data_IF_954277406731
#
_entry.id   IF_954277406731
#
_cell.length_a   1.000
_cell.length_b   1.000
_cell.length_c   1.000
_cell.angle_alpha   90.00
_cell.angle_beta   90.00
_cell.angle_gamma   90.00
#
_symmetry.space_group_name_H-M   'P 1'
#
loop_
_entity.id
_entity.type
_entity.pdbx_description
1 polymer ?
#
# COMPACT_ATOMS: atom_id res chain seq x y z
N UNK A 1 -47.76 -37.84 37.40
CA UNK A 1 -47.55 -37.46 38.94
C UNK A 1 -45.65 -37.11 38.72
N UNK A 2 -45.53 -35.98 39.71
CA UNK A 2 -44.80 -35.56 39.95
C UNK A 2 -43.17 -36.51 39.85
N UNK A 3 -41.96 -36.29 38.43
CA UNK A 3 -40.81 -36.49 38.83
C UNK A 3 -40.05 -34.57 38.65
N UNK A 4 -39.80 -34.04 39.33
CA UNK A 4 -38.56 -34.10 40.01
C UNK A 4 -37.31 -33.55 38.96
N UNK A 5 -37.37 -32.57 38.38
CA UNK A 5 -36.73 -32.11 37.47
C UNK A 5 -35.68 -30.87 38.08
N UNK A 6 -34.09 -31.53 38.62
CA UNK A 6 -32.81 -31.18 39.13
C UNK A 6 -32.59 -29.79 38.74
N UNK A 7 -32.82 -29.02 39.55
CA UNK A 7 -32.20 -27.33 39.42
C UNK A 7 -30.40 -27.48 39.25
N UNK A 8 -30.21 -27.50 37.85
CA UNK A 8 -28.82 -27.16 37.63
C UNK A 8 -28.25 -25.75 38.17
N UNK A 9 -27.64 -25.32 38.65
CA UNK A 9 -27.01 -24.11 39.35
C UNK A 9 -26.93 -22.79 38.48
N UNK A 10 -28.02 -21.94 38.67
CA UNK A 10 -27.44 -20.53 37.96
C UNK A 10 -26.81 -19.81 38.16
N UNK A 11 -25.35 -19.40 37.36
CA UNK A 11 -24.30 -18.77 37.57
C UNK A 11 -24.66 -17.24 38.40
N UNK A 12 -24.21 -17.52 39.68
CA UNK A 12 -23.98 -15.99 40.26
C UNK A 12 -23.19 -15.05 39.96
N UNK A 13 -23.77 -14.06 40.02
CA UNK A 13 -23.26 -12.70 39.28
C UNK A 13 -22.85 -11.83 40.85
N UNK A 14 -21.40 -12.27 41.15
CA UNK A 14 -20.62 -12.06 41.84
C UNK A 14 -19.91 -10.74 41.49
N UNK A 15 -19.99 -9.21 40.97
CA UNK A 15 -19.46 -8.53 40.63
C UNK A 15 -17.65 -8.03 42.01
N UNK A 16 -16.82 -8.74 41.17
CA UNK A 16 -15.77 -8.18 42.13
C UNK A 16 -14.86 -6.75 41.07
N UNK A 17 -15.86 -5.63 41.53
CA UNK A 17 -14.98 -4.60 41.55
C UNK A 17 -13.24 -4.43 41.76
N UNK A 18 -12.40 -5.38 40.51
CA UNK A 18 -11.10 -5.00 41.24
C UNK A 18 -10.70 -3.03 40.93
N UNK A 19 -10.79 -2.91 41.69
CA UNK A 19 -9.60 -1.79 42.17
C UNK A 19 -8.55 -1.63 42.07
N UNK A 20 -7.88 -1.45 40.88
CA UNK A 20 -6.54 -1.52 40.50
C UNK A 20 -6.15 -0.61 40.79
N UNK A 21 -5.48 -0.02 42.37
CA UNK A 21 -5.12 0.81 42.47
C UNK A 21 -3.45 1.64 42.34
N UNK A 22 -3.96 2.22 40.69
CA UNK A 22 -2.72 2.41 39.99
C UNK A 22 -1.52 3.19 40.91
N UNK A 23 -0.16 3.18 41.09
CA UNK A 23 0.97 3.37 41.80
C UNK A 23 1.09 4.86 40.85
N UNK A 24 1.30 5.73 41.77
CA UNK A 24 1.98 7.12 41.43
C UNK A 24 1.86 7.83 40.41
N UNK A 25 1.03 9.00 39.89
CA UNK A 25 0.78 9.76 38.95
C UNK A 25 1.73 10.69 38.27
N UNK A 26 2.66 10.65 39.36
CA UNK A 26 3.39 11.75 39.28
C UNK A 26 4.53 11.76 38.42
N UNK A 27 5.35 10.78 38.14
CA UNK A 27 6.36 10.08 37.36
C UNK A 27 5.74 9.91 35.85
N UNK A 28 4.92 9.97 35.55
CA UNK A 28 4.32 9.67 34.12
C UNK A 28 4.18 10.29 33.54
N UNK A 29 3.39 12.00 34.29
CA UNK A 29 3.73 13.00 33.61
C UNK A 29 4.41 13.56 33.38
N UNK A 30 5.62 13.48 33.97
CA UNK A 30 7.32 14.41 33.51
C UNK A 30 7.93 13.76 31.96
N UNK A 31 7.63 12.12 32.38
CA UNK A 31 8.47 11.56 31.42
C UNK A 31 7.57 11.60 29.92
N UNK A 32 6.05 12.09 30.12
CA UNK A 32 5.30 12.03 28.89
C UNK A 32 5.33 13.90 28.66
N UNK A 33 5.43 14.88 29.31
CA UNK A 33 6.19 16.25 29.08
C UNK A 33 7.57 16.43 28.37
N UNK A 34 8.75 15.50 29.01
CA UNK A 34 10.13 14.92 28.34
C UNK A 34 9.97 14.67 26.56
N UNK A 35 9.34 13.48 26.71
CA UNK A 35 9.24 12.82 25.48
C UNK A 35 8.73 13.61 24.18
N UNK A 36 7.53 14.34 25.08
CA UNK A 36 6.70 15.52 24.05
C UNK A 36 8.05 16.43 23.24
N UNK A 37 8.41 17.14 24.13
CA UNK A 37 9.33 18.24 23.64
C UNK A 37 10.85 18.01 22.78
N UNK A 38 11.50 16.67 23.39
CA UNK A 38 12.29 16.22 22.47
C UNK A 38 11.76 15.26 21.19
N UNK A 39 10.82 14.48 20.72
CA UNK A 39 10.25 14.18 20.00
C UNK A 39 9.74 15.56 19.02
N UNK A 40 9.33 16.90 19.70
CA UNK A 40 8.41 18.32 18.89
C UNK A 40 10.35 18.35 18.15
N UNK A 41 11.23 18.52 19.19
CA UNK A 41 12.50 19.21 18.44
C UNK A 41 13.21 18.26 17.47
N UNK A 42 12.96 17.10 17.75
CA UNK A 42 13.24 16.50 16.16
C UNK A 42 12.66 16.72 15.12
N UNK A 43 11.38 16.24 15.42
CA UNK A 43 10.03 16.60 14.10
C UNK A 43 10.73 17.69 14.04
N UNK A 44 10.71 18.55 14.54
CA UNK A 44 10.93 20.42 13.87
C UNK A 44 12.02 20.45 13.10
N UNK A 45 13.14 19.75 13.79
CA UNK A 45 14.53 20.32 12.95
C UNK A 45 14.65 18.98 12.13
N UNK A 46 13.78 18.01 11.75
CA UNK A 46 13.64 17.57 10.50
C UNK A 46 12.43 18.03 9.56
N UNK A 47 11.30 18.05 9.50
CA UNK A 47 10.44 18.45 9.07
C UNK A 47 10.40 19.84 8.26
N UNK A 48 11.68 20.97 9.34
CA UNK A 48 11.81 22.43 9.05
C UNK A 48 13.13 22.07 8.07
N UNK A 49 13.98 21.12 8.04
CA UNK A 49 15.50 20.69 7.55
C UNK A 49 16.02 21.68 7.79
N UNK A 50 16.23 21.86 9.18
CA UNK A 50 17.32 22.44 9.72
C UNK A 50 18.95 22.10 9.18
N UNK A 51 19.49 22.66 8.89
CA UNK A 51 20.80 22.75 8.79
C UNK A 51 21.61 22.26 10.27
N UNK A 52 22.93 21.81 10.56
CA UNK A 52 23.22 21.69 11.72
C UNK A 52 24.03 23.24 12.64
N UNK A 53 24.30 23.43 11.76
CA UNK A 53 24.19 25.21 12.17
C UNK A 53 22.94 26.11 13.06
N UNK A 54 21.69 25.87 12.69
CA UNK A 54 20.20 25.74 12.85
C UNK A 54 19.96 24.80 14.30
N UNK A 55 19.98 23.65 13.90
CA UNK A 55 19.62 22.85 14.75
C UNK A 55 20.52 23.28 15.84
N UNK A 56 22.14 23.32 16.11
CA UNK A 56 22.75 24.07 17.36
C UNK A 56 22.48 24.92 17.97
N UNK A 57 22.06 26.10 17.16
CA UNK A 57 21.18 27.08 18.09
C UNK A 57 20.21 27.06 18.46
N UNK A 58 19.28 26.42 17.87
CA UNK A 58 18.06 25.72 18.70
C UNK A 58 18.41 25.11 20.04
N UNK A 59 19.36 23.76 20.26
CA UNK A 59 19.47 23.07 21.20
C UNK A 59 20.52 24.03 22.42
N UNK A 60 21.61 25.06 21.64
CA UNK A 60 21.77 25.86 22.99
C UNK A 60 21.10 27.00 23.30
N UNK A 61 19.72 26.85 22.56
CA UNK A 61 18.83 27.59 22.87
C UNK A 61 17.98 27.19 24.27
N UNK A 62 17.28 25.64 23.78
CA UNK A 62 16.73 24.93 25.02
C UNK A 62 17.22 24.38 25.45
N UNK A 63 18.59 24.25 25.84
CA UNK A 63 19.43 23.50 27.17
C UNK A 63 20.40 24.52 27.79
N UNK A 64 20.07 25.76 27.20
CA UNK A 64 20.40 27.22 28.03
C UNK A 64 19.44 27.30 29.09
N UNK A 65 19.96 28.72 29.98
CA UNK A 65 19.35 28.96 31.53
C UNK A 65 17.89 29.26 31.24
N UNK A 66 17.37 29.72 29.80
CA UNK A 66 16.03 30.05 29.65
C UNK A 66 15.10 28.73 29.92
N UNK A 67 15.60 27.90 29.54
CA UNK A 67 14.85 26.34 30.07
C UNK A 67 15.59 25.00 31.41
N UNK A 68 16.02 26.64 32.44
CA UNK A 68 16.22 25.25 33.31
C UNK A 68 15.64 24.20 33.62
N UNK A 69 14.71 23.82 33.25
CA UNK A 69 13.63 22.41 33.78
C UNK A 69 13.40 22.03 32.29
N UNK A 70 14.26 22.04 31.14
CA UNK A 70 14.19 21.44 30.11
C UNK A 70 15.17 20.09 30.33
N UNK A 71 14.83 18.96 30.19
CA UNK A 71 15.23 17.90 30.15
C UNK A 71 15.27 16.96 29.17
N UNK A 72 16.25 17.49 27.59
CA UNK A 72 16.36 17.06 26.64
C UNK A 72 17.32 16.19 27.11
N UNK A 73 17.62 14.87 26.19
CA UNK A 73 18.98 14.30 26.10
C UNK A 73 19.67 14.27 25.05
N UNK A 74 19.45 15.60 24.38
CA UNK A 74 20.19 15.83 22.59
C UNK A 74 20.59 16.99 23.19
N UNK A 75 21.78 17.38 23.42
CA UNK A 75 23.02 18.45 23.48
C UNK A 75 23.20 19.14 22.40
N UNK A 76 23.13 17.87 21.79
CA UNK A 76 23.83 18.74 20.53
C UNK A 76 23.35 18.13 19.02
N UNK A 77 23.75 18.51 17.81
CA UNK A 77 23.67 17.67 16.48
C UNK A 77 23.63 16.76 16.43
N UNK A 78 25.39 15.88 16.77
CA UNK A 78 25.66 14.35 16.86
C UNK A 78 24.87 13.53 17.49
N UNK A 79 24.51 14.17 19.09
CA UNK A 79 22.97 12.96 19.64
C UNK A 79 21.82 13.34 19.04
N UNK A 80 21.49 14.23 18.29
CA UNK A 80 20.24 13.94 17.55
C UNK A 80 20.57 13.22 16.03
N UNK A 81 21.55 13.30 15.52
CA UNK A 81 22.47 12.67 14.47
C UNK A 81 22.23 10.79 15.01
N UNK A 82 22.72 10.70 16.30
CA UNK A 82 22.15 9.41 16.68
C UNK A 82 21.35 8.71 17.09
N UNK A 83 20.21 9.79 17.93
CA UNK A 83 18.81 9.28 18.06
C UNK A 83 18.28 8.72 16.40
N UNK A 84 18.29 9.73 15.37
CA UNK A 84 18.04 9.60 14.50
C UNK A 84 18.47 8.50 13.71
N UNK A 85 19.45 7.94 13.91
CA UNK A 85 20.05 6.56 13.16
C UNK A 85 19.76 5.15 14.10
N UNK A 86 19.59 5.65 15.30
CA UNK A 86 18.61 4.57 16.36
C UNK A 86 17.42 4.27 15.95
N UNK A 87 16.72 5.58 15.43
CA UNK A 87 15.10 5.41 15.28
C UNK A 87 15.13 4.95 13.69
N UNK A 88 15.92 4.61 12.81
CA UNK A 88 16.04 4.59 11.97
C UNK A 88 15.91 3.01 11.52
N UNK A 89 15.88 2.15 13.20
CA UNK A 89 16.49 0.33 12.90
C UNK A 89 14.60 0.34 13.07
N UNK A 90 13.75 1.01 13.32
CA UNK A 90 12.16 0.80 13.98
C UNK A 90 11.41 1.04 12.90
N UNK A 91 12.40 1.30 11.34
CA UNK A 91 11.21 1.08 10.06
C UNK A 91 11.97 0.67 9.25
N UNK A 92 11.63 0.26 7.91
CA UNK A 92 11.61 -0.45 6.88
C UNK A 92 12.44 0.22 6.46
N UNK A 93 13.67 0.11 6.22
CA UNK A 93 14.89 0.63 5.32
C UNK A 93 14.63 0.84 4.22
N UNK A 94 15.09 1.64 3.54
CA UNK A 94 15.46 1.99 2.25
C UNK A 94 16.19 0.97 1.51
N UNK A 95 15.91 0.01 0.06
CA UNK A 95 17.16 -0.74 -0.74
C UNK A 95 17.05 0.15 -1.82
N UNK A 96 18.31 0.19 -2.50
CA UNK A 96 18.82 0.18 -4.01
C UNK A 96 18.08 -1.13 -4.93
N UNK A 97 18.24 -0.54 -5.44
CA UNK A 97 17.92 -1.59 -7.31
C UNK A 97 17.61 -0.45 -8.43
N UNK A 98 17.82 -1.58 -9.22
CA UNK A 98 17.62 -1.05 -10.51
C UNK A 98 17.22 -2.02 -11.62
N UNK A 99 16.61 -1.18 -13.12
CA UNK A 99 15.95 -1.45 -13.96
C UNK A 99 16.84 -1.06 -15.23
N UNK A 100 17.00 -2.21 -16.22
CA UNK A 100 17.62 -1.79 -17.11
C UNK A 100 16.92 -2.24 -18.49
N UNK A 101 16.33 -1.21 -19.43
CA UNK A 101 15.84 -1.40 -20.69
C UNK A 101 16.14 -1.17 -21.50
N UNK A 102 16.23 -1.77 -22.55
CA UNK A 102 16.92 -1.96 -24.17
C UNK A 102 16.07 -1.29 -24.98
N UNK A 103 16.40 -0.14 -25.50
CA UNK A 103 14.96 0.89 -26.30
C UNK A 103 16.11 1.36 -27.66
N UNK A 104 15.42 1.21 -28.68
CA UNK A 104 16.45 1.28 -30.19
C UNK A 104 17.61 1.06 -30.47
N UNK A 105 18.33 0.20 -29.60
CA UNK A 105 19.88 -0.58 -29.69
C UNK A 105 20.75 0.39 -28.28
N UNK A 106 19.77 1.49 -27.69
CA UNK A 106 20.42 1.90 -26.28
C UNK A 106 20.30 1.60 -25.04
N UNK A 107 20.60 1.23 -24.28
CA UNK A 107 20.32 0.64 -23.08
C UNK A 107 20.00 1.39 -22.08
N UNK A 108 19.34 1.88 -21.47
CA UNK A 108 18.69 2.53 -20.01
C UNK A 108 18.76 2.19 -18.88
N UNK A 109 19.47 2.60 -17.77
CA UNK A 109 19.53 1.77 -16.64
C UNK A 109 19.08 2.91 -15.74
N UNK A 110 17.73 2.35 -14.82
CA UNK A 110 17.01 3.47 -14.18
C UNK A 110 17.52 2.64 -12.56
N UNK A 111 18.15 3.71 -11.79
CA UNK A 111 18.18 3.52 -10.60
C UNK A 111 16.95 3.46 -9.03
N UNK A 112 16.98 2.79 -8.50
CA UNK A 112 15.81 2.86 -7.77
C UNK A 112 15.98 2.56 -6.51
N UNK A 113 14.96 3.25 -5.40
CA UNK A 113 15.38 3.51 -3.95
C UNK A 113 14.01 3.05 -3.10
N UNK A 114 13.64 1.82 -2.64
CA UNK A 114 12.55 1.53 -2.39
C UNK A 114 12.86 0.62 -1.10
N UNK A 115 11.72 1.01 -0.21
CA UNK A 115 10.99 0.06 1.30
C UNK A 115 10.57 -1.44 0.72
N UNK A 116 11.00 -2.55 1.26
CA UNK A 116 10.68 -3.98 0.71
C UNK A 116 9.10 -4.25 1.18
N UNK A 117 8.42 -4.30 0.35
CA UNK A 117 6.48 -4.28 1.12
C UNK A 117 7.03 -5.32 1.99
N UNK A 118 7.34 -6.37 1.84
CA UNK A 118 7.03 -7.74 2.77
C UNK A 118 7.70 -7.40 4.05
N UNK A 119 9.30 -6.64 3.95
CA UNK A 119 9.45 -6.41 5.13
C UNK A 119 8.43 -5.44 6.15
N UNK A 120 8.64 -4.59 5.44
CA UNK A 120 7.27 -3.70 6.22
C UNK A 120 5.69 -4.08 6.94
N UNK A 121 5.54 -5.32 6.09
CA UNK A 121 3.93 -6.04 6.56
C UNK A 121 4.20 -6.88 7.49
N UNK A 122 5.70 -7.71 7.93
CA UNK A 122 6.40 -8.37 8.91
C UNK A 122 6.37 -7.36 10.44
N UNK A 123 7.04 -5.78 10.01
CA UNK A 123 7.22 -5.07 11.11
C UNK A 123 5.51 -5.07 11.91
N UNK A 124 4.78 -4.67 10.71
CA UNK A 124 3.43 -4.68 11.16
C UNK A 124 3.04 -5.64 11.86
N UNK A 125 2.76 -7.12 10.70
CA UNK A 125 1.99 -7.94 12.18
C UNK A 125 2.49 -8.68 13.28
N UNK A 126 4.33 -8.24 13.55
CA UNK A 126 4.71 -8.56 14.74
C UNK A 126 4.76 -7.77 15.71
N UNK A 127 4.35 -6.53 15.12
CA UNK A 127 4.24 -5.54 16.25
C UNK A 127 3.33 -5.98 17.51
N UNK A 128 3.53 -6.34 18.90
CA UNK A 128 2.81 -6.47 19.64
C UNK A 128 1.96 -5.16 20.06
N UNK A 129 2.34 -4.09 19.59
CA UNK A 129 1.29 -2.76 19.94
C UNK A 129 0.53 -2.86 19.24
N UNK A 130 0.20 -3.51 18.36
CA UNK A 130 -0.69 -3.41 17.06
C UNK A 130 -1.60 -4.99 16.50
N UNK A 131 -1.16 -5.56 17.61
CA UNK A 131 -1.49 -7.10 17.70
C UNK A 131 -3.28 -7.20 18.05
N UNK A 132 -3.42 -6.20 18.96
CA UNK A 132 -5.10 -6.43 19.24
C UNK A 132 -5.73 -5.76 18.21
N UNK A 133 -5.15 -4.82 17.26
CA UNK A 133 -5.79 -4.08 16.31
C UNK A 133 -5.97 -4.39 15.60
N UNK A 134 -5.33 -5.59 14.50
CA UNK A 134 -5.18 -6.05 12.99
C UNK A 134 -6.67 -6.69 13.33
N UNK A 135 -7.36 -6.58 12.03
CA UNK A 135 -7.81 -7.42 11.43
C UNK A 135 -7.99 -8.27 10.87
N UNK A 136 -7.86 -9.56 11.26
CA UNK A 136 -7.18 -11.35 10.88
C UNK A 136 -8.60 -11.46 9.53
N UNK A 137 -9.53 -10.88 9.81
CA UNK A 137 -10.93 -11.80 9.05
C UNK A 137 -11.60 -10.81 8.44
N UNK A 138 -12.82 -11.07 7.61
CA UNK A 138 -13.70 -9.84 7.12
C UNK A 138 -14.99 -10.18 8.19
N UNK A 139 -15.68 -9.22 8.29
CA UNK A 139 -17.08 -9.48 9.16
C UNK A 139 -18.00 -9.04 8.25
N UNK A 140 -19.22 -9.08 8.95
CA UNK A 140 -20.79 -9.16 8.54
C UNK A 140 -21.10 -8.28 9.48
N UNK A 141 -21.47 -6.78 9.46
CA UNK A 141 -22.35 -5.93 10.22
C UNK A 141 -23.54 -5.67 9.37
N UNK A 142 -24.51 -6.02 10.62
CA UNK A 142 -26.07 -5.66 10.44
C UNK A 142 -26.59 -4.86 11.15
N UNK A 143 -27.50 -3.92 11.13
CA UNK A 143 -28.18 -2.64 11.81
C UNK A 143 -29.82 -3.43 11.92
N UNK A 144 -29.82 -3.66 13.23
CA UNK A 144 -31.33 -4.47 13.46
C UNK A 144 -32.24 -3.31 13.88
N UNK A 145 -33.00 -2.86 13.04
CA UNK A 145 -34.29 -1.30 13.78
C UNK A 145 -35.44 -1.98 13.50
N UNK A 146 -36.42 -3.13 15.14
CA UNK A 146 -37.20 -3.83 14.73
C UNK A 146 -37.31 -4.91 14.04
N UNK A 147 -38.32 -4.98 12.85
CA UNK A 147 -38.05 -5.65 11.94
C UNK A 147 -37.55 -5.43 10.68
N UNK A 148 -36.71 -4.51 10.63
CA UNK A 148 -35.74 -4.39 9.28
C UNK A 148 -34.33 -4.70 9.65
N UNK A 149 -33.60 -5.40 8.98
CA UNK A 149 -31.87 -5.72 8.69
C UNK A 149 -31.30 -5.17 7.60
N UNK A 150 -30.64 -4.07 8.18
CA UNK A 150 -29.84 -3.95 6.94
C UNK A 150 -28.40 -3.97 6.75
N UNK A 151 -27.98 -4.38 5.87
CA UNK A 151 -26.23 -4.38 5.94
C UNK A 151 -25.52 -3.25 5.88
N UNK A 152 -24.76 -3.13 6.86
CA UNK A 152 -23.90 -1.95 6.51
C UNK A 152 -22.54 -2.38 6.39
N UNK A 153 -22.40 -0.91 5.98
CA UNK A 153 -20.80 -1.33 5.10
C UNK A 153 -19.87 -0.06 5.42
N UNK A 154 -19.41 -0.01 6.76
CA UNK A 154 -18.73 0.86 7.29
C UNK A 154 -16.94 0.74 7.14
N UNK A 155 -16.18 0.02 7.41
CA UNK A 155 -14.59 -0.63 7.18
C UNK A 155 -14.80 -1.38 5.88
N UNK A 156 -13.01 -1.50 5.63
CA UNK A 156 -12.68 -2.37 4.36
C UNK A 156 -13.18 -3.86 4.51
N UNK A 157 -12.97 -3.52 6.06
CA UNK A 157 -13.37 -5.99 6.03
C UNK A 157 -14.82 -5.94 6.81
N UNK A 158 -15.51 -4.96 6.49
CA UNK A 158 -17.40 -5.27 6.19
C UNK A 158 -17.22 -5.30 5.03
N UNK A 159 -16.54 -4.71 3.54
CA UNK A 159 -16.59 -5.39 2.51
C UNK A 159 -16.65 -6.60 1.86
N UNK A 160 -17.57 -7.24 1.17
CA UNK A 160 -17.59 -8.42 -0.10
C UNK A 160 -17.16 -8.60 -0.45
N UNK A 161 -15.85 -8.17 -0.73
CA UNK A 161 -14.36 -7.79 -1.69
C UNK A 161 -13.22 -9.48 -0.94
N UNK A 162 -13.30 -8.36 0.39
CA UNK A 162 -11.86 -9.54 1.40
C UNK A 162 -12.72 -10.54 1.73
N UNK A 163 -14.03 -10.87 2.00
CA UNK A 163 -14.82 -12.15 2.40
C UNK A 163 -14.46 -12.95 1.06
N UNK A 164 -14.89 -13.13 -0.10
CA UNK A 164 -14.38 -13.44 -1.16
C UNK A 164 -13.07 -13.87 -1.64
N UNK A 165 -12.24 -13.23 -1.04
CA UNK A 165 -10.68 -13.73 -1.09
C UNK A 165 -10.56 -14.70 0.07
N UNK A 166 -10.55 -14.19 1.22
CA UNK A 166 -10.56 -15.00 2.08
C UNK A 166 -11.23 -16.20 2.21
N UNK A 167 -12.59 -16.54 1.44
CA UNK A 167 -12.95 -17.37 1.63
C UNK A 167 -11.86 -18.33 0.42
N UNK A 168 -11.28 -17.97 -0.58
CA UNK A 168 -10.78 -18.82 -1.57
C UNK A 168 -9.26 -19.10 -0.83
N UNK A 169 -9.32 -19.05 0.45
CA UNK A 169 -7.91 -19.64 1.17
C UNK A 169 -8.20 -20.61 1.83
N UNK A 170 -6.76 -21.75 1.67
CA UNK A 170 -7.66 -23.38 2.49
C UNK A 170 -7.82 -22.55 3.95
N UNK A 171 -8.96 -23.55 3.78
CA UNK A 171 -9.74 -23.94 4.95
C UNK A 171 -9.48 -25.01 6.16
N UNK A 172 -8.63 -25.84 5.37
CA UNK A 172 -8.33 -27.54 6.55
C UNK A 172 -7.61 -27.20 7.28
N UNK A 173 -7.38 -27.89 8.15
CA UNK A 173 -6.84 -28.40 9.66
C UNK A 173 -5.24 -28.59 9.40
N UNK A 174 -5.07 -26.64 10.02
CA UNK A 174 -3.63 -26.79 10.33
C UNK A 174 -3.73 -24.81 10.49
N UNK A 175 -2.26 -24.08 10.28
CA UNK A 175 -2.29 -22.90 10.13
C UNK A 175 -3.24 -21.72 9.72
N UNK A 176 -3.77 -20.70 10.87
CA UNK A 176 -4.98 -20.30 10.45
C UNK A 176 -4.83 -18.80 8.97
N UNK A 177 -4.96 -19.23 7.50
CA UNK A 177 -4.89 -18.24 6.72
C UNK A 177 -5.18 -16.96 6.80
N UNK A 178 -4.44 -15.98 6.54
CA UNK A 178 -5.33 -14.80 6.57
C UNK A 178 -4.94 -13.89 4.83
N UNK A 179 -5.96 -13.47 4.65
CA UNK A 179 -5.26 -12.46 3.65
C UNK A 179 -5.02 -10.84 4.48
N UNK A 180 -4.08 -10.59 4.04
CA UNK A 180 -3.40 -9.02 4.11
C UNK A 180 -3.81 -8.23 3.07
N UNK A 181 -4.80 -7.38 3.10
CA UNK A 181 -5.66 -6.22 2.21
C UNK A 181 -4.69 -5.33 1.94
N UNK A 182 -4.25 -4.83 1.44
CA UNK A 182 -3.35 -3.59 1.16
C UNK A 182 -4.02 -2.43 0.04
N UNK A 183 -3.99 -1.12 0.54
CA UNK A 183 -4.20 0.33 -0.31
C UNK A 183 -3.09 0.73 -1.30
N UNK A 184 -3.11 0.34 -2.63
CA UNK A 184 -2.29 0.88 -3.39
C UNK A 184 -2.15 2.78 -3.89
N UNK A 185 -1.68 3.50 -3.50
CA UNK A 185 -1.51 5.15 -3.67
C UNK A 185 -0.46 4.88 -4.76
N UNK A 186 -0.74 5.31 -6.13
CA UNK A 186 0.40 5.72 -7.46
C UNK A 186 -0.41 7.30 -7.60
N UNK A 187 0.16 8.11 -7.65
CA UNK A 187 0.08 9.51 -8.58
C UNK A 187 0.92 10.02 -8.41
N UNK A 188 1.35 11.00 -9.57
CA UNK A 188 2.26 12.11 -10.28
C UNK A 188 1.99 13.50 -9.33
N UNK A 189 2.76 13.94 -7.87
CA UNK A 189 2.68 14.51 -7.02
C UNK A 189 3.82 15.82 -7.77
N UNK A 190 3.84 17.32 -7.43
CA UNK A 190 4.37 18.23 -7.28
C UNK A 190 5.37 17.99 -5.51
N UNK A 191 6.59 18.04 -5.86
CA UNK A 191 7.26 17.48 -4.69
C UNK A 191 8.48 18.67 -4.11
N UNK A 192 8.58 19.58 -5.51
CA UNK A 192 8.83 21.13 -5.42
C UNK A 192 8.48 22.16 -6.70
N UNK A 193 8.48 23.35 -6.60
CA UNK A 193 7.95 24.44 -8.07
C UNK A 193 8.25 23.74 -9.29
N UNK A 194 9.30 22.94 -9.27
CA UNK A 194 10.27 22.36 -10.52
C UNK A 194 10.49 21.12 -10.68
N UNK A 195 9.93 20.04 -9.65
CA UNK A 195 10.13 18.61 -9.76
C UNK A 195 8.78 18.03 -9.19
N UNK A 196 8.16 17.16 -9.89
CA UNK A 196 7.59 16.19 -9.89
C UNK A 196 7.87 14.81 -9.50
N UNK A 197 7.55 14.21 -9.13
CA UNK A 197 7.43 12.71 -8.12
C UNK A 197 6.30 11.60 -8.57
N UNK A 198 6.75 10.47 -9.06
CA UNK A 198 5.79 9.62 -8.67
C UNK A 198 5.96 8.59 -7.66
N UNK A 199 4.95 9.02 -6.34
CA UNK A 199 5.06 8.56 -5.36
C UNK A 199 4.53 7.07 -5.59
N UNK A 200 5.08 6.34 -4.37
CA UNK A 200 4.31 4.76 -4.69
C UNK A 200 4.72 4.70 -2.97
N UNK A 201 2.92 4.62 -2.20
CA UNK A 201 2.55 4.58 -1.06
C UNK A 201 1.86 3.16 -0.59
N UNK A 202 2.03 2.58 0.15
CA UNK A 202 0.78 1.29 0.83
C UNK A 202 0.09 2.09 2.09
N UNK A 203 -0.41 1.49 2.36
CA UNK A 203 -1.33 1.42 3.62
C UNK A 203 -1.77 0.13 4.05
N UNK A 204 -1.88 -0.45 4.97
CA UNK A 204 -2.22 -1.68 5.38
C UNK A 204 -3.65 -1.35 5.95
N UNK A 205 -4.66 -2.06 4.71
CA UNK A 205 -6.00 -2.18 5.17
C UNK A 205 -6.53 -2.98 6.42
N UNK A 206 -6.06 -4.08 6.79
CA UNK A 206 -6.25 -5.07 7.72
C UNK A 206 -5.73 -4.18 8.95
N UNK A 207 -5.88 -3.02 9.57
CA UNK A 207 -5.54 -2.01 10.42
C UNK A 207 -7.13 -0.92 10.13
N UNK A 208 -7.50 -0.93 11.37
CA UNK A 208 -8.84 0.11 11.31
C UNK A 208 -8.40 1.55 10.55
N UNK A 209 -9.10 2.26 10.49
CA UNK A 209 -8.83 3.54 9.32
C UNK A 209 -8.54 4.43 10.47
N UNK A 210 -8.42 4.32 11.63
CA UNK A 210 -7.87 5.37 12.69
C UNK A 210 -6.45 5.11 13.21
N UNK A 211 -6.09 3.96 12.85
CA UNK A 211 -4.53 3.78 13.06
C UNK A 211 -3.92 4.01 11.59
N UNK A 212 -4.44 3.28 10.18
CA UNK A 212 -3.85 3.19 8.91
C UNK A 212 -3.61 4.66 8.10
N UNK A 213 -4.84 5.19 9.02
CA UNK A 213 -4.32 7.19 8.35
C UNK A 213 -3.63 8.19 9.50
N UNK A 214 -3.38 7.59 10.11
CA UNK A 214 -2.50 7.61 11.26
C UNK A 214 -1.05 7.99 10.88
N UNK A 215 -0.24 8.86 11.87
CA UNK A 215 1.33 8.91 11.27
C UNK A 215 1.93 8.02 12.35
N UNK A 216 1.27 7.39 13.22
CA UNK A 216 2.04 6.07 13.86
C UNK A 216 2.30 4.62 13.09
N UNK A 217 3.12 3.70 14.19
CA UNK A 217 3.38 3.05 13.68
C UNK A 217 2.39 1.96 12.24
N UNK A 218 1.43 1.89 12.85
CA UNK A 218 -0.06 1.13 11.70
C UNK A 218 0.03 2.01 10.51
N UNK A 219 0.07 2.94 10.11
CA UNK A 219 -0.37 3.95 8.94
C UNK A 219 0.60 3.42 7.96
N UNK A 220 0.27 4.41 6.66
CA UNK A 220 0.57 4.24 5.36
C UNK A 220 2.22 4.64 5.29
N UNK A 221 3.00 3.55 4.62
CA UNK A 221 4.48 3.82 4.30
C UNK A 221 4.51 4.26 2.59
N UNK A 222 5.50 5.44 2.43
CA UNK A 222 5.99 5.52 1.35
C UNK A 222 7.03 4.22 1.21
N UNK A 223 6.79 3.84 -0.27
CA UNK A 223 7.39 2.96 -0.18
C UNK A 223 8.61 3.20 -1.40
N UNK A 224 8.25 4.25 -2.23
CA UNK A 224 9.29 4.64 -3.53
C UNK A 224 9.07 5.93 -4.23
N UNK A 225 9.62 6.08 -4.79
CA UNK A 225 9.71 6.79 -6.77
C UNK A 225 9.62 6.06 -7.70
N UNK A 226 8.27 5.62 -8.25
CA UNK A 226 8.84 5.18 -9.92
C UNK A 226 9.39 6.48 -10.65
N UNK A 227 10.60 6.19 -10.83
CA UNK A 227 11.08 6.70 -12.13
C UNK A 227 10.57 7.50 -13.23
N UNK A 228 10.89 8.70 -13.39
CA UNK A 228 10.18 9.48 -14.53
C UNK A 228 11.40 8.81 -15.72
N UNK A 229 10.45 8.21 -16.96
CA UNK A 229 10.90 7.71 -18.10
C UNK A 229 10.98 9.25 -18.87
N UNK A 230 11.95 9.84 -18.67
CA UNK A 230 12.44 11.45 -19.79
C UNK A 230 12.22 10.57 -21.47
N UNK A 231 11.86 11.39 -21.99
CA UNK A 231 11.85 11.48 -23.86
C UNK A 231 13.51 10.91 -24.09
N UNK A 232 13.92 9.59 -24.69
CA UNK A 232 14.96 9.66 -25.03
C UNK A 232 15.46 10.89 -26.48
N UNK A 233 14.48 11.74 -27.07
CA UNK A 233 14.71 12.24 -28.06
C UNK A 233 14.63 13.97 -27.59
N UNK A 234 14.24 14.52 -26.67
CA UNK A 234 14.42 15.36 -25.97
C UNK A 234 13.33 16.44 -26.93
N UNK A 235 12.09 15.71 -27.34
CA UNK A 235 11.02 16.55 -28.29
C UNK A 235 9.68 16.19 -27.35
N UNK A 236 8.80 17.64 -27.21
CA UNK A 236 7.95 17.53 -27.30
C UNK A 236 7.17 16.47 -28.60
N UNK A 237 6.80 15.14 -27.97
CA UNK A 237 6.59 14.76 -29.21
C UNK A 237 4.64 14.63 -28.89
N UNK A 238 4.08 15.23 -29.37
CA UNK A 238 2.63 14.68 -29.44
C UNK A 238 2.12 13.25 -29.35
N UNK A 239 1.78 12.83 -28.59
CA UNK A 239 0.78 11.76 -28.08
C UNK A 239 0.07 11.12 -29.31
N UNK A 240 0.47 10.33 -30.12
CA UNK A 240 -0.39 10.54 -31.61
C UNK A 240 -0.13 8.81 -32.01
N UNK A 241 -0.48 8.27 -32.89
CA UNK A 241 -0.42 6.46 -33.35
C UNK A 241 -0.01 6.63 -34.53
N UNK A 242 0.73 7.51 -34.39
CA UNK A 242 2.60 6.97 -35.50
C UNK A 242 2.91 5.81 -34.96
N UNK A 243 4.02 5.39 -35.85
CA UNK A 243 4.86 3.75 -34.84
C UNK A 243 5.66 4.49 -33.91
N UNK A 244 6.31 5.63 -33.76
CA UNK A 244 7.10 6.26 -32.97
C UNK A 244 6.86 6.76 -31.82
N UNK A 245 5.69 7.24 -31.96
CA UNK A 245 4.62 7.61 -30.57
C UNK A 245 4.09 6.53 -29.80
N UNK A 246 3.86 5.10 -30.65
CA UNK A 246 3.52 3.86 -29.89
C UNK A 246 4.77 2.96 -29.23
N UNK A 247 5.39 3.39 -30.00
CA UNK A 247 7.39 2.54 -29.49
C UNK A 247 7.49 3.35 -28.16
N UNK A 248 7.36 4.27 -28.21
CA UNK A 248 7.74 5.21 -26.89
C UNK A 248 6.70 5.21 -25.90
N UNK A 249 5.81 5.16 -25.77
CA UNK A 249 4.88 4.67 -25.36
C UNK A 249 4.67 3.22 -24.42
N UNK A 250 5.36 2.19 -25.32
CA UNK A 250 5.50 1.02 -25.12
C UNK A 250 6.29 0.96 -24.02
N UNK A 251 7.84 1.41 -24.41
CA UNK A 251 9.26 1.77 -24.04
C UNK A 251 8.67 2.35 -22.40
N UNK A 252 8.09 3.23 -22.41
CA UNK A 252 7.82 3.58 -20.87
C UNK A 252 6.80 2.94 -20.00
N UNK A 253 5.94 2.26 -20.67
CA UNK A 253 5.12 1.47 -19.70
C UNK A 253 5.69 0.19 -19.53
N UNK A 254 7.10 -0.56 -20.42
CA UNK A 254 7.43 -1.62 -20.15
C UNK A 254 8.54 -1.02 -18.69
N UNK A 255 9.58 -0.23 -18.82
CA UNK A 255 9.91 0.13 -17.82
C UNK A 255 9.07 0.69 -16.20
N UNK A 256 8.26 0.92 -16.79
CA UNK A 256 7.17 1.11 -15.51
C UNK A 256 6.56 -0.12 -15.05
N UNK A 257 6.24 -1.10 -15.61
CA UNK A 257 6.56 -2.62 -14.41
C UNK A 257 7.59 -3.48 -14.57
N UNK A 258 8.25 -2.99 -15.25
CA UNK A 258 9.70 -3.67 -14.85
C UNK A 258 9.78 -2.96 -13.28
N UNK A 259 9.89 -2.08 -12.82
CA UNK A 259 9.92 -1.04 -11.92
C UNK A 259 9.32 -1.52 -10.68
N UNK A 260 7.75 -1.87 -10.86
CA UNK A 260 7.06 -2.39 -10.06
C UNK A 260 7.30 -3.75 -9.51
N UNK A 261 7.89 -4.53 -10.83
CA UNK A 261 8.29 -5.59 -10.67
C UNK A 261 9.18 -6.03 -10.08
N UNK A 262 10.51 -5.01 -9.70
CA UNK A 262 11.38 -5.02 -8.80
C UNK A 262 10.97 -4.32 -7.11
N UNK A 263 10.08 -3.87 -6.92
CA UNK A 263 9.48 -2.97 -5.86
C UNK A 263 8.56 -4.41 -5.00
N UNK A 264 7.85 -4.58 -5.83
CA UNK A 264 6.44 -5.61 -5.50
C UNK A 264 6.98 -7.35 -5.39
N UNK A 265 8.39 -7.16 -6.23
CA UNK A 265 9.18 -8.88 -5.72
C UNK A 265 8.75 -9.61 -5.15
N UNK A 266 8.69 -9.16 -3.62
CA UNK A 266 8.73 -9.75 -2.26
C UNK A 266 7.50 -10.57 -1.97
N UNK A 267 6.67 -9.48 -2.18
CA UNK A 267 5.03 -9.58 -1.55
C UNK A 267 4.36 -10.86 -2.78
N UNK A 268 4.86 -10.87 -4.12
CA UNK A 268 4.49 -12.00 -5.27
C UNK A 268 4.00 -13.12 -5.10
N UNK A 269 5.27 -13.58 -4.69
CA UNK A 269 5.03 -15.13 -4.22
C UNK A 269 3.96 -15.45 -3.08
N UNK A 270 4.24 -14.62 -2.46
CA UNK A 270 3.19 -14.81 -0.90
C UNK A 270 1.80 -14.13 -1.11
N UNK A 271 1.58 -13.85 -1.64
CA UNK A 271 0.22 -12.71 -2.54
C UNK A 271 -0.42 -14.12 -3.29
N UNK A 272 -0.32 -15.43 -3.66
CA UNK A 272 -0.21 -16.58 -4.05
C UNK A 272 -0.28 -17.79 -3.22
N UNK A 273 0.78 -18.05 -2.31
CA UNK A 273 1.15 -18.91 -1.63
C UNK A 273 0.79 -19.00 0.03
N UNK A 274 1.19 -17.87 0.37
CA UNK A 274 1.41 -17.07 1.74
C UNK A 274 2.49 -17.32 2.15
N UNK A 275 3.37 -16.83 3.57
CA UNK A 275 3.87 -16.94 4.02
C UNK A 275 4.10 -17.19 5.43
N UNK A 276 4.47 -18.18 6.32
CA UNK A 276 4.36 -18.48 7.39
C UNK A 276 5.00 -17.65 8.78
N UNK A 277 4.43 -16.59 9.66
CA UNK A 277 4.84 -15.93 10.80
C UNK A 277 4.26 -16.06 11.53
N UNK A 278 4.80 -15.99 12.95
CA UNK A 278 4.43 -15.88 14.07
C UNK A 278 4.22 -14.25 14.82
N UNK A 279 2.73 -13.84 14.70
CA UNK A 279 2.06 -12.65 14.59
C UNK A 279 2.74 -12.25 16.29
N UNK A 280 2.40 -10.63 16.41
CA UNK A 280 2.70 -9.75 17.57
C UNK A 280 1.51 -10.27 18.59
N UNK A 281 0.71 -11.30 18.51
CA UNK A 281 -0.28 -11.90 19.38
C UNK A 281 -0.15 -13.26 19.24
N UNK A 282 1.38 -13.91 19.39
CA UNK A 282 2.01 -15.10 19.49
C UNK A 282 1.47 -16.33 18.72
N UNK A 283 -0.20 -15.99 17.85
CA UNK A 283 -0.34 -17.03 16.80
C UNK A 283 0.42 -17.11 15.81
N UNK A 284 0.76 -18.05 15.18
CA UNK A 284 1.40 -18.69 13.97
C UNK A 284 -0.20 -18.24 12.83
N UNK A 285 0.61 -17.76 11.89
CA UNK A 285 -0.99 -17.69 10.23
C UNK A 285 -0.01 -17.84 9.42
N UNK A 286 -0.68 -17.91 8.33
CA UNK A 286 -0.31 -17.96 6.74
C UNK A 286 -0.57 -16.93 6.20
N UNK A 287 0.05 -15.79 5.98
CA UNK A 287 -0.51 -14.82 5.42
C UNK A 287 -0.50 -14.28 4.16
N UNK A 288 -1.26 -13.97 3.39
CA UNK A 288 -1.26 -13.66 2.21
C UNK A 288 -1.45 -12.62 1.80
N UNK A 289 -0.73 -11.81 1.09
CA UNK A 289 -0.83 -9.82 0.99
C UNK A 289 -1.11 -9.98 -0.15
N UNK A 290 -2.46 -9.17 -0.54
CA UNK A 290 -3.29 -8.50 -1.83
C UNK A 290 -3.39 -7.20 -1.81
N UNK A 291 -3.45 -6.55 -3.12
CA UNK A 291 -4.28 -5.26 -3.14
C UNK A 291 -5.77 -5.56 -3.26
N UNK A 292 -6.28 -4.99 -2.31
CA UNK A 292 -8.07 -4.94 -2.06
C UNK A 292 -8.47 -3.46 -2.90
N UNK A 293 -7.60 -2.34 -2.83
CA UNK A 293 -7.79 -0.93 -3.15
C UNK A 293 -6.97 -0.49 -3.54
N UNK A 294 -6.85 -0.30 -5.42
CA UNK A 294 -6.00 0.77 -6.35
C UNK A 294 -6.42 2.12 -6.25
N UNK A 295 -5.76 2.78 -5.66
CA UNK A 295 -5.96 4.63 -6.10
C UNK A 295 -4.89 4.85 -6.69
N UNK A 296 -5.47 5.35 -8.15
CA UNK A 296 -5.05 5.66 -9.15
C UNK A 296 -5.47 6.44 -9.54
N UNK A 297 -5.15 7.45 -10.73
CA UNK A 297 -5.74 8.77 -11.47
C UNK A 297 -6.14 7.90 -12.86
N UNK A 298 -6.30 8.80 -13.71
CA UNK A 298 -6.86 8.04 -14.90
C UNK A 298 -5.29 7.55 -15.96
N UNK A 299 -4.41 8.45 -15.68
CA UNK A 299 -3.07 8.11 -16.34
C UNK A 299 -2.07 7.10 -15.83
N UNK A 300 -2.08 6.84 -14.66
CA UNK A 300 -1.58 5.56 -13.81
C UNK A 300 -2.33 4.71 -14.22
N UNK A 301 -3.81 4.58 -13.97
CA UNK A 301 -4.48 3.22 -14.21
C UNK A 301 -4.73 2.96 -15.90
N UNK A 302 -4.26 3.69 -17.00
CA UNK A 302 -3.85 2.91 -18.10
C UNK A 302 -2.44 2.71 -18.44
N UNK A 303 -1.27 3.16 -17.25
CA UNK A 303 -0.12 2.57 -17.48
C UNK A 303 -0.19 0.94 -16.75
N UNK A 304 -1.00 1.11 -15.63
CA UNK A 304 -0.69 -0.13 -14.58
C UNK A 304 -2.03 -1.18 -15.39
N UNK A 305 -2.56 -0.76 -16.16
CA UNK A 305 -3.25 -1.66 -16.58
C UNK A 305 -2.75 -2.20 -18.15
N UNK A 306 -1.87 -1.22 -18.88
CA UNK A 306 -1.26 -1.74 -20.11
C UNK A 306 -2.29 -0.96 -21.47
N UNK A 307 -3.11 -0.30 -20.85
CA UNK A 307 -4.78 0.38 -22.02
C UNK A 307 -3.42 1.92 -22.63
N UNK A 308 -4.13 2.17 -23.97
CA UNK A 308 -3.89 3.34 -24.54
C UNK A 308 -4.40 4.55 -24.36
N UNK A 309 -4.72 4.70 -23.39
CA UNK A 309 -5.34 5.79 -22.71
C UNK A 309 -6.29 6.46 -23.50
N UNK A 310 -7.04 7.82 -23.51
CA UNK A 310 -8.22 8.72 -24.05
C UNK A 310 -8.00 8.14 -25.41
N UNK A 311 -6.99 7.68 -26.40
CA UNK A 311 -6.62 7.58 -27.52
C UNK A 311 -7.17 6.72 -28.14
N UNK A 312 -7.08 5.13 -27.34
CA UNK A 312 -7.74 4.01 -27.53
C UNK A 312 -9.40 4.17 -28.07
N UNK A 313 -9.16 2.92 -28.77
CA UNK A 313 -11.04 2.75 -28.92
C UNK A 313 -11.75 2.00 -28.07
N UNK A 314 -10.83 1.31 -27.09
CA UNK A 314 -11.46 0.78 -25.56
C UNK A 314 -10.04 1.53 -24.45
N UNK A 315 -10.87 2.99 -24.21
CA UNK A 315 -10.09 3.92 -23.46
C UNK A 315 -9.80 3.32 -22.03
N UNK A 316 -10.91 2.76 -21.41
CA UNK A 316 -11.52 2.27 -20.06
C UNK A 316 -10.39 1.74 -19.59
N UNK A 317 -9.47 1.36 -18.69
CA UNK A 317 -8.34 0.51 -17.88
C UNK A 317 -9.33 -0.55 -17.35
N UNK A 318 -10.75 -0.02 -16.73
CA UNK A 318 -11.45 -1.44 -16.44
C UNK A 318 -12.46 -2.25 -17.03
N UNK A 319 -12.62 -1.41 -18.05
CA UNK A 319 -13.83 -2.24 -18.90
C UNK A 319 -13.40 -2.38 -20.57
N UNK A 320 -14.15 -3.18 -20.95
CA UNK A 320 -14.37 -2.94 -22.80
C UNK A 320 -15.26 -1.80 -23.30
N UNK A 321 -15.82 -0.78 -23.18
CA UNK A 321 -16.17 0.28 -23.35
C UNK A 321 -15.98 0.82 -24.50
N UNK A 322 -16.90 0.94 -25.69
CA UNK A 322 -16.02 1.88 -26.56
C UNK A 322 -16.16 3.28 -26.67
N UNK A 323 -14.93 3.94 -27.12
CA UNK A 323 -14.74 5.63 -27.24
C UNK A 323 -16.03 6.23 -27.29
N UNK A 324 -16.88 5.76 -28.00
CA UNK A 324 -18.23 6.23 -28.13
C UNK A 324 -18.99 5.95 -27.55
N UNK A 325 -19.24 5.21 -26.50
CA UNK A 325 -19.68 4.99 -25.25
C UNK A 325 -19.19 5.50 -23.70
N UNK A 326 -18.58 6.21 -23.80
CA UNK A 326 -18.03 6.53 -22.46
C UNK A 326 -18.60 7.18 -21.87
N UNK A 327 -20.19 7.66 -22.36
CA UNK A 327 -21.14 8.67 -21.79
C UNK A 327 -22.29 7.97 -21.17
N UNK A 328 -22.28 6.62 -21.44
CA UNK A 328 -23.39 5.76 -21.37
C UNK A 328 -23.29 5.38 -20.21
N UNK A 329 -23.10 6.06 -18.96
CA UNK A 329 -23.19 5.65 -17.51
C UNK A 329 -24.03 4.34 -16.73
N UNK A 330 -25.34 4.07 -17.91
CA UNK A 330 -26.67 3.57 -17.52
C UNK A 330 -25.92 1.88 -17.88
N UNK A 331 -25.18 1.89 -19.05
CA UNK A 331 -24.57 0.45 -18.93
C UNK A 331 -23.66 -0.14 -18.65
N UNK A 332 -23.24 -1.61 -18.34
CA UNK A 332 -22.88 -2.38 -18.53
C UNK A 332 -21.58 -3.02 -19.69
N UNK A 333 -20.76 -2.83 -19.31
CA UNK A 333 -19.66 -2.87 -20.40
C UNK A 333 -18.85 -4.23 -19.85
N UNK A 334 -18.54 -5.21 -20.57
CA UNK A 334 -17.40 -6.54 -20.18
C UNK A 334 -16.47 -5.75 -19.45
N UNK A 335 -15.78 -6.55 -18.45
CA UNK A 335 -14.78 -6.05 -17.69
C UNK A 335 -13.77 -6.20 -18.34
N UNK A 336 -12.56 -6.34 -18.24
CA UNK A 336 -10.92 -6.49 -18.14
C UNK A 336 -10.74 -7.42 -17.49
N UNK A 337 -10.92 -8.81 -17.60
CA UNK A 337 -10.75 -9.52 -17.05
C UNK A 337 -9.01 -10.05 -17.04
N UNK A 338 -8.08 -10.36 -16.27
CA UNK A 338 -6.74 -10.30 -16.27
C UNK A 338 -6.57 -11.99 -16.97
N UNK A 339 -7.16 -12.51 -16.96
CA UNK A 339 -6.70 -13.95 -17.88
C UNK A 339 -7.39 -14.03 -19.21
N UNK A 340 -8.33 -13.14 -19.51
CA UNK A 340 -8.66 -12.86 -20.94
C UNK A 340 -7.75 -11.84 -21.69
N UNK A 341 -7.14 -10.66 -20.95
CA UNK A 341 -6.29 -9.99 -21.05
C UNK A 341 -4.75 -10.44 -21.32
N UNK A 342 -4.94 -11.60 -21.10
CA UNK A 342 -3.40 -12.62 -21.27
C UNK A 342 -3.38 -13.01 -22.22
N UNK A 343 -4.52 -13.84 -22.64
CA UNK A 343 -4.97 -14.59 -23.43
C UNK A 343 -4.73 -13.93 -24.82
N UNK A 344 -4.81 -12.43 -24.67
CA UNK A 344 -4.90 -11.41 -26.52
C UNK A 344 -3.28 -11.11 -26.12
N UNK A 345 -2.30 -10.99 -25.10
CA UNK A 345 -1.18 -10.71 -25.38
C UNK A 345 -0.41 -11.59 -26.03
N UNK A 346 -0.53 -12.93 -25.67
CA UNK A 346 0.01 -14.12 -25.92
C UNK A 346 -0.40 -14.16 -27.43
N UNK A 347 -1.62 -14.35 -28.04
CA UNK A 347 -1.68 -14.21 -29.44
C UNK A 347 -1.12 -12.85 -30.17
N UNK A 348 -0.88 -11.82 -29.54
CA UNK A 348 -0.21 -10.93 -29.93
C UNK A 348 1.00 -11.16 -30.20
N UNK A 349 1.72 -12.06 -29.35
CA UNK A 349 3.25 -12.48 -29.27
C UNK A 349 2.98 -13.05 -30.32
N UNK A 350 2.84 -14.18 -30.91
CA UNK A 350 2.90 -15.02 -31.80
C UNK A 350 2.45 -14.83 -33.17
N UNK A 351 2.09 -13.45 -33.33
CA UNK A 351 1.87 -12.33 -34.72
C UNK A 351 3.66 -11.97 -35.28
N UNK A 352 3.68 -11.97 -36.01
CA UNK A 352 5.15 -11.73 -36.77
C UNK A 352 4.92 -10.65 -36.84
N UNK A 353 3.98 -9.94 -37.93
CA UNK A 353 3.75 -8.84 -38.52
C UNK A 353 3.23 -7.92 -37.41
N UNK A 354 4.24 -6.37 -37.36
CA UNK A 354 4.10 -5.28 -36.47
C UNK A 354 2.51 -5.16 -36.82
N UNK A 355 1.94 -4.79 -38.20
CA UNK A 355 0.96 -4.18 -38.25
C UNK A 355 -0.61 -4.94 -37.82
N UNK A 356 -0.20 -6.51 -38.14
CA UNK A 356 -0.97 -7.21 -37.78
C UNK A 356 -1.57 -7.42 -36.02
N UNK A 357 -0.14 -7.49 -35.67
CA UNK A 357 -0.41 -7.35 -33.53
C UNK A 357 -0.86 -5.82 -33.48
N UNK A 358 -0.14 -4.86 -34.33
CA UNK A 358 -1.10 -3.74 -33.61
C UNK A 358 -2.14 -3.67 -33.98
N UNK A 359 -3.01 -3.95 -34.82
CA UNK A 359 -4.53 -3.82 -35.45
C UNK A 359 -5.09 -4.70 -34.16
N UNK A 360 -4.71 -6.01 -33.87
CA UNK A 360 -5.82 -7.01 -33.11
C UNK A 360 -5.28 -5.93 -31.65
N UNK A 361 -4.38 -5.68 -31.13
CA UNK A 361 -4.19 -4.88 -29.37
C UNK A 361 -4.95 -3.74 -29.62
N UNK A 362 -4.92 -2.55 -31.59
CA UNK A 362 -5.80 -1.54 -30.83
C UNK A 362 -7.36 -1.70 -30.85
N UNK A 363 -7.81 -3.59 -31.37
CA UNK A 363 -9.10 -3.93 -30.87
C UNK A 363 -9.39 -4.23 -29.71
N UNK A 364 -8.53 -4.00 -28.59
CA UNK A 364 -8.56 -3.86 -26.94
C UNK A 364 -8.17 -2.87 -26.71
N UNK A 365 -7.49 -1.82 -27.02
CA UNK A 365 -7.13 -0.66 -26.40
C UNK A 365 -6.10 -1.08 -26.01
N UNK A 366 -4.90 -1.53 -25.88
CA UNK A 366 -3.77 -2.04 -25.31
C UNK A 366 -2.53 -1.78 -26.24
N UNK A 367 -1.57 -1.54 -25.55
CA UNK A 367 -0.20 -1.88 -25.67
C UNK A 367 0.67 -3.21 -25.98
N UNK A 368 1.35 -3.25 -26.60
CA UNK A 368 2.13 -4.45 -26.51
C UNK A 368 2.87 -4.81 -25.29
N UNK A 369 2.42 -4.73 -24.04
CA UNK A 369 3.20 -5.07 -22.63
C UNK A 369 2.53 -5.53 -21.85
N UNK A 370 4.22 -6.78 -21.50
CA UNK A 370 3.61 -7.46 -20.31
C UNK A 370 2.76 -6.64 -18.77
N UNK A 371 1.72 -7.08 -18.33
CA UNK A 371 1.27 -6.14 -17.20
C UNK A 371 1.95 -7.04 -16.07
N UNK A 372 2.72 -6.46 -14.91
CA UNK A 372 3.69 -7.46 -13.95
C UNK A 372 1.89 -7.28 -13.13
N UNK A 373 0.79 -6.44 -13.49
CA UNK A 373 -0.08 -6.75 -11.82
C UNK A 373 -1.00 -7.74 -11.50
N UNK A 374 -1.15 -8.80 -12.93
CA UNK A 374 -1.80 -10.12 -12.84
C UNK A 374 -0.77 -10.89 -12.16
N UNK A 375 -0.19 -10.78 -10.77
CA UNK A 375 0.57 -11.60 -10.01
C UNK A 375 0.31 -11.25 -8.86
N UNK A 376 -0.73 -9.88 -8.53
CA UNK A 376 -0.95 -9.26 -7.04
C UNK A 376 -2.32 -9.32 -6.81
N UNK A 377 -3.30 -9.55 -7.73
CA UNK A 377 -4.58 -9.53 -7.34
C UNK A 377 -4.90 -10.77 -7.24
N UNK A 378 -5.25 -11.30 -6.19
CA UNK A 378 -6.21 -12.77 -5.55
C UNK A 378 -6.98 -12.65 -6.83
N UNK A 379 -7.26 -13.94 -7.41
CA UNK A 379 -8.15 -14.35 -8.49
C UNK A 379 -9.41 -13.21 -8.41
N UNK A 380 -9.01 -12.48 -9.67
CA UNK A 380 -10.49 -11.63 -10.27
C UNK A 380 -11.14 -13.29 -10.95
N UNK A 381 -11.59 -14.32 -10.36
CA UNK A 381 -12.47 -15.23 -11.11
C UNK A 381 -13.75 -14.38 -11.80
#
# INVERSE_FOLDING_TARGET
MNVGVDGAPQPAATGDLIAIQLPARESTKLYKSKMKVETWMIMTAVVKRFNSHCTQKLLNGINSQWANNSKLTIFDTNDLNESLAAARNFVTQFKDGEVTHEFRGKSYTFQLRYRDPWEWLVHLVIDPTLSTSIMWYPVEKYLHDGSTITRIYDEVNTGRRWWEIQDQLPQEYGLPHCFLPLHLWLDQGKVSHATNKHSIVLQPVFLPSEIRNASGNGGGIFIGFMPIVGNPNDSIEVEDDTPSSVELAQFKQEVYHKVLHVILKSIRKRSHHGDTLECGDRIRRVLSPGFLIHSVDGEEGCLTCGTRGANANHPCPKCLVAKEELTQLSKDFAPRLPLEMRVIFEKAKKILSSTARMSLLRGFGLHFVKVSWNFFCFRLS
#
